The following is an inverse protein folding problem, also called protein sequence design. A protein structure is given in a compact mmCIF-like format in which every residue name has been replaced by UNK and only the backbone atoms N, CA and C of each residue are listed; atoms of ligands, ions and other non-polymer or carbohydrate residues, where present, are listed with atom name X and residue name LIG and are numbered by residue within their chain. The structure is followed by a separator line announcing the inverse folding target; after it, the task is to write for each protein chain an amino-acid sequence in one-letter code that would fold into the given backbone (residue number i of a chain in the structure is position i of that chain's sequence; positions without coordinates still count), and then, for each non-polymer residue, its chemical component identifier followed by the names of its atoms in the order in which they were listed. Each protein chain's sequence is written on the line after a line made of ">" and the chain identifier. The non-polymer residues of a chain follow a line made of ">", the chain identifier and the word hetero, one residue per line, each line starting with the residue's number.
data_IF_996880103441
#
_entry.id   IF_996880103441
#
_cell.length_a   1.000
_cell.length_b   1.000
_cell.length_c   1.000
_cell.angle_alpha   90.00
_cell.angle_beta   90.00
_cell.angle_gamma   90.00
#
_symmetry.space_group_name_H-M   'P 1'
#
loop_
_entity.id
_entity.type
_entity.pdbx_description
1 polymer ?
#
# COMPACT_ATOMS: atom_id res chain seq x y z
N UNK A 1 9.30 6.65 21.48
CA UNK A 1 10.06 5.59 20.92
C UNK A 1 9.49 4.84 20.31
N UNK A 2 8.74 4.05 21.00
CA UNK A 2 7.57 3.37 19.67
C UNK A 2 6.58 3.92 19.40
N UNK A 3 6.32 5.19 19.82
CA UNK A 3 5.34 5.72 18.52
C UNK A 3 6.02 6.40 17.69
N UNK A 4 7.18 6.65 17.58
CA UNK A 4 8.32 7.09 16.34
C UNK A 4 8.29 5.62 15.39
N UNK A 5 8.64 4.79 16.29
CA UNK A 5 8.67 3.66 15.34
C UNK A 5 7.39 3.40 14.58
N UNK A 6 6.07 3.26 14.92
CA UNK A 6 4.79 3.17 14.58
C UNK A 6 4.40 4.32 13.53
N UNK A 7 4.93 5.38 13.61
CA UNK A 7 4.46 6.26 12.94
C UNK A 7 5.87 6.45 11.37
N UNK A 8 7.08 6.20 11.66
CA UNK A 8 7.64 5.40 10.30
C UNK A 8 6.87 4.18 9.89
N UNK A 9 6.57 3.67 10.40
CA UNK A 9 5.99 2.09 9.89
C UNK A 9 4.70 2.58 8.98
N UNK A 10 4.11 3.14 9.43
CA UNK A 10 2.83 4.05 9.13
C UNK A 10 3.33 4.57 7.23
N UNK A 11 4.22 5.55 7.53
CA UNK A 11 5.08 6.49 6.54
C UNK A 11 5.30 5.56 5.52
N UNK A 12 6.16 4.68 5.70
CA UNK A 12 6.44 3.54 4.81
C UNK A 12 6.21 3.32 3.53
N UNK A 13 4.73 2.26 4.81
CA UNK A 13 3.63 1.51 4.18
C UNK A 13 2.62 2.50 3.01
N UNK A 14 2.13 4.12 4.11
CA UNK A 14 1.62 4.90 2.80
C UNK A 14 2.54 4.81 1.55
N UNK A 15 3.91 5.13 1.90
CA UNK A 15 4.45 5.23 0.70
C UNK A 15 4.73 4.39 -0.30
N UNK A 16 4.56 2.99 0.05
CA UNK A 16 4.88 1.54 -0.99
C UNK A 16 3.19 1.61 -1.40
N UNK A 17 1.88 1.53 -0.72
CA UNK A 17 0.48 1.87 -1.23
C UNK A 17 1.07 2.65 -2.56
N UNK A 18 1.28 4.13 -2.37
CA UNK A 18 1.08 5.35 -2.91
C UNK A 18 2.16 4.83 -4.30
N UNK A 19 3.43 4.17 -4.33
CA UNK A 19 4.25 3.82 -5.55
C UNK A 19 3.55 2.64 -6.48
N UNK A 20 2.42 1.52 -5.42
CA UNK A 20 1.89 0.86 -5.91
C UNK A 20 0.66 1.25 -6.92
N UNK A 21 0.29 2.41 -6.61
CA UNK A 21 -1.08 2.96 -7.22
C UNK A 21 -0.62 3.85 -8.34
N UNK A 22 1.00 4.68 -8.24
CA UNK A 22 0.92 5.25 -9.53
C UNK A 22 1.72 3.67 -10.68
N UNK A 23 1.87 2.74 -10.48
CA UNK A 23 2.83 1.80 -11.21
C UNK A 23 1.06 1.38 -11.59
N UNK A 24 -0.05 1.35 -10.83
CA UNK A 24 -1.54 0.86 -11.66
C UNK A 24 -1.72 1.89 -12.31
N UNK A 25 -1.45 3.17 -12.23
CA UNK A 25 -1.66 4.20 -13.13
C UNK A 25 -0.53 4.03 -14.84
N UNK A 26 0.16 3.74 -14.58
CA UNK A 26 0.86 3.85 -14.98
C UNK A 26 1.14 2.37 -16.56
N UNK A 27 0.62 1.45 -15.72
CA UNK A 27 -0.16 0.55 -17.00
C UNK A 27 -1.33 0.39 -17.20
N UNK A 28 -2.01 1.14 -16.49
CA UNK A 28 -3.59 1.51 -17.58
C UNK A 28 -2.88 2.49 -18.59
N UNK A 29 -2.29 3.42 -18.75
CA UNK A 29 -1.64 4.86 -19.58
C UNK A 29 -0.99 3.67 -20.72
N UNK A 30 -0.52 2.62 -20.40
CA UNK A 30 0.44 1.82 -21.34
C UNK A 30 -0.19 0.71 -21.68
N UNK A 31 -1.57 0.67 -20.94
CA UNK A 31 -2.53 -0.82 -21.71
C UNK A 31 -1.74 -2.07 -21.99
N UNK A 32 -1.01 -1.86 -20.47
CA UNK A 32 -0.03 -3.64 -20.22
C UNK A 32 -1.19 -4.17 -19.15
N UNK A 33 -2.10 -5.01 -19.39
CA UNK A 33 -3.05 -5.80 -18.72
C UNK A 33 -2.46 -7.21 -17.95
N UNK A 34 -1.47 -7.18 -18.28
CA UNK A 34 -0.49 -8.44 -17.42
C UNK A 34 -0.05 -7.46 -16.36
N UNK A 35 0.68 -6.36 -16.12
CA UNK A 35 1.36 -5.68 -15.33
C UNK A 35 0.14 -5.48 -14.33
N UNK A 36 -1.06 -4.53 -15.21
CA UNK A 36 -2.02 -4.21 -13.74
C UNK A 36 -2.81 -5.02 -13.25
N UNK A 37 -2.69 -6.18 -13.72
CA UNK A 37 -3.38 -7.14 -13.02
C UNK A 37 -2.40 -7.57 -11.64
N UNK A 38 -1.42 -7.79 -11.95
CA UNK A 38 0.09 -7.93 -11.18
C UNK A 38 -0.03 -7.16 -9.85
N UNK A 39 -0.51 -5.95 -10.68
CA UNK A 39 0.22 -4.35 -9.56
C UNK A 39 -0.88 -4.52 -8.58
N UNK A 40 -1.96 -4.78 -9.59
CA UNK A 40 -3.28 -4.55 -8.72
C UNK A 40 -3.51 -5.66 -7.75
N UNK A 41 -2.73 -6.94 -7.63
CA UNK A 41 -2.98 -7.90 -6.53
C UNK A 41 -1.97 -7.50 -5.51
N UNK A 42 -0.77 -6.99 -5.70
CA UNK A 42 -0.05 -6.35 -5.06
C UNK A 42 -0.56 -5.24 -4.16
N UNK A 43 -1.17 -4.30 -4.62
CA UNK A 43 -1.96 -3.22 -3.99
C UNK A 43 -2.60 -3.90 -2.88
N UNK A 44 -3.52 -4.58 -3.37
CA UNK A 44 -4.88 -5.04 -2.09
C UNK A 44 -3.65 -6.10 -1.26
N UNK A 45 -2.57 -6.44 -1.39
CA UNK A 45 -2.03 -7.41 -0.22
C UNK A 45 -1.35 -6.14 0.50
N UNK A 46 -1.20 -5.15 -0.15
CA UNK A 46 -0.81 -4.05 0.92
C UNK A 46 -1.26 -2.97 1.76
N UNK A 47 -3.08 -2.94 0.99
CA UNK A 47 -3.53 -1.99 1.72
C UNK A 47 -4.74 -3.34 2.72
N UNK A 48 -4.57 -4.16 3.01
CA UNK A 48 -5.03 -5.50 3.57
C UNK A 48 -4.01 -5.18 4.65
N UNK A 49 -2.44 -5.21 4.68
CA UNK A 49 -1.84 -4.98 5.45
C UNK A 49 -1.78 -4.11 6.22
N UNK A 50 -2.06 -2.90 5.78
CA UNK A 50 -1.94 -1.54 6.15
C UNK A 50 -2.93 -1.26 6.87
N UNK A 51 -4.43 -1.48 6.33
CA UNK A 51 -5.41 -1.71 7.10
C UNK A 51 -5.41 -2.86 8.67
N UNK A 52 -5.23 -3.69 8.84
CA UNK A 52 -4.49 -4.38 10.03
C UNK A 52 -3.94 -3.48 10.95
N UNK A 53 -2.79 -2.61 10.50
CA UNK A 53 -2.23 -2.09 11.23
C UNK A 53 -2.80 -1.24 12.04
N UNK A 54 -3.77 -0.23 11.07
CA UNK A 54 -4.30 0.89 11.71
C UNK A 54 -5.76 0.19 12.52
N UNK A 55 -6.41 -0.63 12.47
CA UNK A 55 -7.53 -1.18 12.85
C UNK A 55 -6.88 -1.84 14.23
N UNK A 56 -5.36 -2.08 14.35
CA UNK A 56 -5.16 -2.82 15.80
C UNK A 56 -4.44 -1.37 16.57
N UNK A 57 -4.16 -0.26 16.24
CA UNK A 57 -4.56 0.93 16.53
C UNK A 57 -5.61 2.01 17.13
N UNK A 58 -6.60 1.33 16.08
CA UNK A 58 -7.90 1.98 16.85
C UNK A 58 -8.47 1.27 17.94
N UNK A 59 -8.27 -0.31 17.99
CA UNK A 59 -8.89 -0.76 19.28
C UNK A 59 -8.40 -1.16 20.16
N UNK A 60 -7.64 -0.03 20.61
CA UNK A 60 -6.94 0.24 21.69
C UNK A 60 -7.91 1.65 21.87
#
# INVERSE_FOLDING_TARGET
>A
MREESNIKSKIEMSNRITQTSEDILNSIKTQNIDKFRGTLQLFIIQFELYREQIGNDYER
#
